data_IF_785422139444
#
_entry.id   IF_785422139444
#
_cell.length_a   1.000
_cell.length_b   1.000
_cell.length_c   1.000
_cell.angle_alpha   90.00
_cell.angle_beta   90.00
_cell.angle_gamma   90.00
#
_symmetry.space_group_name_H-M   'P 1'
#
loop_
_entity.id
_entity.type
_entity.pdbx_description
1 polymer ?
#
# COMPACT_ATOMS: atom_id res chain seq x y z
N UNK A 1 10.19 -10.26 3.66
CA UNK A 1 9.71 -9.38 2.85
C UNK A 1 8.88 -7.77 3.71
N UNK A 2 8.50 -7.70 4.72
CA UNK A 2 8.45 -6.79 5.15
C UNK A 2 9.40 -5.78 5.14
N UNK A 3 10.86 -6.71 5.95
CA UNK A 3 11.70 -5.04 5.67
C UNK A 3 12.49 -4.51 4.47
N UNK A 4 12.24 -5.62 3.52
CA UNK A 4 12.97 -5.30 2.26
C UNK A 4 12.15 -4.07 1.88
N UNK A 5 10.51 -4.27 2.29
CA UNK A 5 9.55 -3.10 1.63
C UNK A 5 9.80 -1.56 2.34
N UNK A 6 10.10 -1.83 3.62
CA UNK A 6 10.35 -0.78 4.44
C UNK A 6 11.71 0.26 3.73
N UNK A 7 12.91 -0.73 3.86
CA UNK A 7 13.88 -0.04 3.57
C UNK A 7 14.20 0.59 1.85
N UNK A 8 12.87 -0.30 1.38
CA UNK A 8 12.98 0.08 -0.58
C UNK A 8 11.77 1.63 -0.07
N UNK A 9 10.96 1.46 0.20
CA UNK A 9 10.46 3.25 0.19
C UNK A 9 11.02 4.37 1.34
N UNK A 10 11.94 3.77 2.03
CA UNK A 10 12.78 4.96 2.99
C UNK A 10 13.90 4.93 2.17
N UNK A 11 14.09 4.16 0.93
CA UNK A 11 15.42 4.65 -0.19
C UNK A 11 14.84 5.62 -1.09
N UNK A 12 13.65 6.19 -1.34
CA UNK A 12 12.86 6.86 -2.27
C UNK A 12 13.98 8.04 -2.22
N UNK A 13 14.56 8.40 -4.05
CA UNK A 13 15.25 10.03 -4.06
C UNK A 13 14.24 11.27 -3.91
N UNK A 14 14.15 11.46 -2.28
CA UNK A 14 13.20 12.50 -1.70
C UNK A 14 14.27 13.17 -0.40
N UNK A 15 13.75 14.29 -0.32
CA UNK A 15 14.28 14.47 0.72
C UNK A 15 13.95 13.87 2.32
N UNK A 16 14.49 12.76 2.82
CA UNK A 16 14.13 12.13 3.87
C UNK A 16 13.29 12.54 5.21
N UNK A 17 13.71 14.53 5.72
CA UNK A 17 13.31 14.85 6.56
C UNK A 17 11.48 15.30 5.79
N UNK A 18 10.94 14.96 4.66
CA UNK A 18 9.42 15.23 4.35
C UNK A 18 9.29 13.54 3.95
N UNK A 19 10.11 12.96 4.53
CA UNK A 19 9.41 11.71 4.12
C UNK A 19 8.57 10.62 5.71
N UNK A 20 8.24 10.31 5.82
CA UNK A 20 7.54 8.94 6.99
C UNK A 20 6.97 8.13 6.73
N UNK A 21 7.39 6.81 6.98
CA UNK A 21 6.98 5.46 6.83
C UNK A 21 6.25 4.48 8.28
N UNK A 22 5.25 4.65 7.94
CA UNK A 22 5.04 4.06 8.63
C UNK A 22 4.14 2.72 8.68
N UNK A 23 4.08 1.56 9.38
CA UNK A 23 4.06 0.36 9.26
C UNK A 23 2.83 -0.31 10.14
N UNK A 24 1.77 -0.71 9.41
CA UNK A 24 0.44 -1.87 10.40
C UNK A 24 1.08 -3.02 10.90
N UNK A 25 0.82 -3.50 11.91
CA UNK A 25 1.12 -4.74 12.18
C UNK A 25 -0.70 -5.37 13.09
N UNK A 26 -1.20 -5.54 12.40
CA UNK A 26 -2.50 -6.29 12.52
C UNK A 26 -2.18 -7.55 13.73
N UNK A 27 -1.02 -8.43 13.33
CA UNK A 27 -1.03 -9.13 14.34
C UNK A 27 -0.43 -8.73 15.48
N UNK A 28 0.16 -7.76 15.50
CA UNK A 28 0.72 -7.48 16.97
C UNK A 28 2.12 -8.07 17.51
N UNK A 29 2.74 -8.79 16.92
CA UNK A 29 3.52 -9.43 16.95
C UNK A 29 5.02 -8.80 17.16
N UNK A 30 5.60 -9.19 18.44
CA UNK A 30 7.38 -8.76 19.02
C UNK A 30 8.24 -9.26 17.60
N UNK A 31 8.07 -10.18 17.11
CA UNK A 31 8.69 -10.44 15.70
C UNK A 31 8.81 -9.61 14.67
N UNK A 32 7.45 -9.06 14.35
CA UNK A 32 7.79 -7.77 13.17
C UNK A 32 7.69 -6.55 13.96
N UNK A 33 8.19 -6.39 15.37
CA UNK A 33 8.77 -4.94 16.04
C UNK A 33 10.13 -5.48 15.88
N UNK A 34 10.30 -6.45 16.25
CA UNK A 34 11.99 -7.14 15.86
C UNK A 34 12.65 -6.63 14.48
N UNK A 35 12.01 -7.32 13.41
CA UNK A 35 12.25 -6.84 12.11
C UNK A 35 12.17 -5.17 11.54
N UNK A 36 11.17 -5.11 12.24
CA UNK A 36 11.63 -3.14 12.42
C UNK A 36 12.76 -2.42 13.27
N UNK A 37 12.99 -2.94 14.08
CA UNK A 37 14.48 -2.32 14.75
C UNK A 37 15.40 -2.62 14.00
N UNK A 38 15.69 -3.99 13.67
CA UNK A 38 16.58 -4.71 12.42
C UNK A 38 16.56 -3.76 11.11
N UNK A 39 15.61 -2.87 10.84
CA UNK A 39 15.52 -2.24 9.34
C UNK A 39 15.90 -1.36 9.66
N UNK A 40 15.69 -0.20 10.86
CA UNK A 40 15.44 0.57 11.42
C UNK A 40 17.34 1.00 11.84
N UNK A 41 17.81 0.04 12.07
CA UNK A 41 19.51 -0.41 12.36
C UNK A 41 20.35 -0.45 10.89
N UNK A 42 19.72 -0.98 9.93
CA UNK A 42 20.20 -0.98 9.06
C UNK A 42 20.34 -0.37 7.79
N UNK A 43 18.82 0.70 7.77
CA UNK A 43 18.76 1.94 6.91
C UNK A 43 19.56 2.98 7.28
N UNK A 44 20.60 3.34 8.08
CA UNK A 44 21.84 3.93 8.75
C UNK A 44 23.03 3.80 7.73
N UNK A 45 22.63 2.72 6.90
CA UNK A 45 23.62 2.19 6.08
C UNK A 45 23.47 2.12 4.78
N UNK A 46 22.10 1.49 4.52
CA UNK A 46 21.57 1.32 3.08
C UNK A 46 21.00 2.61 2.65
N UNK A 47 20.69 3.63 3.23
CA UNK A 47 20.18 4.39 2.81
C UNK A 47 21.36 5.85 2.13
N UNK A 48 22.71 5.97 2.27
CA UNK A 48 23.30 6.31 2.07
C UNK A 48 23.98 5.58 0.76
N UNK A 49 23.98 3.66 1.39
CA UNK A 49 24.44 3.14 -0.05
C UNK A 49 23.72 3.31 -0.96
N UNK A 50 22.29 3.62 -0.93
CA UNK A 50 21.89 4.07 -2.05
C UNK A 50 21.76 4.84 -2.88
N UNK A 51 22.19 5.83 -2.16
CA UNK A 51 22.33 7.47 -2.90
C UNK A 51 23.59 7.23 -3.13
N UNK A 52 24.57 6.91 -3.01
CA UNK A 52 26.03 6.79 -3.60
C UNK A 52 25.80 6.02 -4.85
N UNK A 53 25.34 4.54 -4.82
CA UNK A 53 25.45 3.61 -6.39
C UNK A 53 24.28 3.51 -7.11
N UNK A 54 23.79 4.30 -6.69
CA UNK A 54 22.14 5.03 -7.24
C UNK A 54 21.29 3.79 -7.62
N UNK A 55 21.07 2.80 -6.70
CA UNK A 55 20.71 1.73 -6.22
C UNK A 55 19.18 1.77 -6.81
N UNK A 56 18.65 0.35 -8.15
CA UNK A 56 17.65 0.74 -8.44
C UNK A 56 17.28 -0.91 -9.04
N UNK A 57 16.53 -1.94 -8.37
CA UNK A 57 15.31 -1.33 -7.62
C UNK A 57 16.22 -1.39 -6.34
N UNK A 58 15.14 -0.19 -5.36
CA UNK A 58 15.95 0.61 -3.78
C UNK A 58 15.21 -0.94 -3.11
N UNK A 59 14.83 -2.37 -3.16
CA UNK A 59 14.86 -3.23 -2.29
C UNK A 59 16.07 -4.02 -2.22
N UNK A 60 16.83 -3.97 -0.91
CA UNK A 60 18.05 -4.85 -0.70
C UNK A 60 18.05 -6.20 -1.38
N UNK A 61 17.19 -7.08 -0.92
CA UNK A 61 16.75 -8.57 -1.65
C UNK A 61 16.78 -8.03 -3.54
N UNK A 62 15.97 -7.42 -4.08
CA UNK A 62 15.72 -7.07 -5.22
C UNK A 62 16.94 -7.20 -6.10
N UNK A 63 17.63 -6.30 -5.60
CA UNK A 63 19.09 -5.57 -6.02
C UNK A 63 20.42 -6.63 -5.75
N UNK A 64 20.69 -6.88 -4.33
CA UNK A 64 21.31 -8.33 -4.45
C UNK A 64 21.23 -9.60 -5.34
N UNK A 65 20.33 -9.51 -5.50
CA UNK A 65 19.87 -11.15 -6.49
C UNK A 65 20.35 -10.63 -7.60
N UNK A 66 20.20 -9.13 -8.39
CA UNK A 66 20.29 -9.29 -9.97
C UNK A 66 21.69 -8.43 -9.60
N UNK A 67 22.69 -7.49 -8.90
CA UNK A 67 23.55 -6.44 -8.53
C UNK A 67 24.55 -7.38 -8.85
N UNK A 68 25.40 -7.00 -9.97
CA UNK A 68 26.55 -7.99 -10.18
C UNK A 68 27.51 -6.65 -9.60
N UNK A 69 28.97 -7.30 -8.53
CA UNK A 69 29.52 -6.70 -8.12
C UNK A 69 30.43 -5.52 -8.82
N UNK A 70 30.51 -4.07 -8.92
CA UNK A 70 31.15 -3.01 -9.12
C UNK A 70 32.61 -3.13 -9.86
N UNK A 71 32.55 -3.12 -10.74
CA UNK A 71 34.00 -3.36 -11.65
C UNK A 71 34.84 -1.65 -11.43
N UNK A 72 34.19 -1.07 -10.60
CA UNK A 72 34.97 0.31 -10.51
C UNK A 72 35.85 0.01 -9.37
N UNK A 73 36.94 1.63 -8.56
CA UNK A 73 37.91 1.71 -7.96
C UNK A 73 37.83 0.46 -6.09
N UNK A 74 38.65 0.10 -6.24
CA UNK A 74 38.90 -1.17 -5.33
C UNK A 74 38.29 -0.32 -3.61
N UNK A 75 37.78 0.83 -3.62
CA UNK A 75 37.23 1.19 -2.30
C UNK A 75 35.64 0.99 -2.37
N UNK A 76 35.08 1.39 -3.73
CA UNK A 76 33.71 0.91 -3.69
C UNK A 76 33.21 -0.41 -3.91
N UNK A 77 34.63 -1.53 -4.17
CA UNK A 77 34.20 -2.96 -4.07
C UNK A 77 33.94 -3.08 -2.53
N UNK A 78 35.01 -2.44 -1.87
CA UNK A 78 34.79 -3.43 -0.23
C UNK A 78 33.50 -2.12 0.00
N UNK A 79 33.16 -1.54 0.40
CA UNK A 79 31.96 -0.67 0.62
C UNK A 79 30.78 -1.69 -0.10
N UNK A 80 30.41 -1.90 -1.15
CA UNK A 80 30.05 -2.81 -1.38
C UNK A 80 29.69 -4.68 -0.64
N UNK A 81 30.81 -4.99 -0.75
CA UNK A 81 30.78 -6.17 0.03
C UNK A 81 30.28 -6.16 1.43
N UNK A 82 31.10 -5.39 1.95
CA UNK A 82 30.46 -4.44 3.21
C UNK A 82 29.00 -4.82 3.91
N UNK A 83 28.18 -3.80 2.87
CA UNK A 83 26.94 -3.71 3.03
C UNK A 83 25.99 -5.07 2.42
N UNK A 84 26.75 -5.57 1.71
CA UNK A 84 25.81 -7.15 1.43
C UNK A 84 25.79 -7.97 2.53
N UNK A 85 27.02 -7.75 2.96
CA UNK A 85 27.51 -8.90 4.07
C UNK A 85 26.57 -8.36 5.56
N UNK A 86 26.14 -7.11 5.61
CA UNK A 86 25.69 -6.60 6.66
C UNK A 86 23.93 -6.63 6.41
N UNK A 87 23.80 -6.63 5.40
CA UNK A 87 22.38 -6.99 5.13
C UNK A 87 21.83 -8.66 5.13
N UNK A 88 23.30 -9.47 5.01
CA UNK A 88 22.93 -11.17 4.85
C UNK A 88 23.11 -11.67 6.54
N UNK A 89 23.48 -10.85 7.48
CA UNK A 89 23.55 -10.68 8.63
C UNK A 89 22.47 -10.56 9.62
N UNK A 90 21.96 -9.38 9.19
CA UNK A 90 20.23 -8.63 8.92
C UNK A 90 19.49 -9.61 9.21
N UNK A 91 19.14 -10.51 7.76
CA UNK A 91 18.30 -11.10 7.67
C UNK A 91 18.23 -12.28 8.52
N UNK A 92 19.73 -12.99 8.69
CA UNK A 92 20.08 -14.06 9.13
C UNK A 92 19.44 -13.86 10.73
N UNK A 93 19.66 -12.62 11.55
CA UNK A 93 19.24 -12.21 12.65
C UNK A 93 17.26 -12.58 12.72
N UNK A 94 16.90 -11.94 11.58
CA UNK A 94 15.47 -12.01 11.52
C UNK A 94 14.87 -13.10 11.68
N UNK A 95 15.65 -13.98 10.59
CA UNK A 95 15.13 -15.25 10.45
C UNK A 95 15.19 -16.23 11.99
N UNK A 96 16.24 -15.98 11.80
CA UNK A 96 16.71 -17.18 13.70
C UNK A 96 15.42 -16.80 14.71
N UNK A 97 15.60 -15.29 14.82
CA UNK A 97 14.43 -15.09 15.84
C UNK A 97 13.13 -15.77 15.44
N UNK A 98 12.63 -15.09 13.96
CA UNK A 98 11.46 -16.05 13.61
C UNK A 98 11.38 -17.69 14.01
N UNK A 99 12.35 -18.53 13.36
CA UNK A 99 12.44 -20.25 13.81
C UNK A 99 12.71 -20.14 14.88
N UNK A 100 13.02 -19.30 15.98
CA UNK A 100 13.10 -19.71 17.19
C UNK A 100 12.02 -19.09 17.95
N UNK A 101 11.28 -18.70 17.69
CA UNK A 101 9.83 -17.85 17.91
C UNK A 101 10.19 -16.99 19.23
N UNK A 102 11.14 -16.25 19.12
CA UNK A 102 12.10 -15.54 20.34
C UNK A 102 12.85 -14.83 19.73
N UNK A 103 12.82 -13.38 20.38
CA UNK A 103 13.94 -12.49 20.60
C UNK A 103 15.03 -12.63 21.25
N UNK A 104 16.18 -12.59 21.48
CA UNK A 104 17.20 -12.56 21.74
C UNK A 104 17.35 -11.70 23.87
N UNK A 105 16.80 -12.61 24.68
CA UNK A 105 16.69 -11.74 25.65
C UNK A 105 17.73 -10.23 26.07
N UNK A 106 18.87 -10.22 25.63
CA UNK A 106 19.62 -9.34 25.95
C UNK A 106 18.88 -7.97 24.70
N UNK A 107 18.61 -8.16 23.83
CA UNK A 107 18.07 -7.11 23.09
C UNK A 107 16.57 -6.67 23.91
N UNK A 108 15.75 -7.19 24.15
CA UNK A 108 14.99 -7.24 24.75
C UNK A 108 14.97 -6.31 25.96
N UNK A 109 16.12 -6.75 26.85
CA UNK A 109 16.33 -5.57 27.87
C UNK A 109 16.89 -4.85 27.30
N UNK A 110 17.69 -4.35 26.49
CA UNK A 110 18.07 -3.04 26.00
C UNK A 110 17.28 -2.34 25.58
N UNK A 111 16.28 -3.20 25.44
CA UNK A 111 14.92 -1.92 24.19
C UNK A 111 13.54 -1.95 25.09
N UNK A 112 13.44 -0.86 26.08
CA UNK A 112 12.22 -0.60 26.54
C UNK A 112 11.21 -0.99 25.86
N UNK A 113 11.06 -0.61 24.51
CA UNK A 113 9.84 -0.60 24.15
C UNK A 113 8.98 -2.14 23.99
N UNK A 114 9.66 -3.13 23.95
CA UNK A 114 9.05 -4.25 24.06
C UNK A 114 8.42 -4.68 25.53
N UNK A 115 8.57 -3.74 26.31
CA UNK A 115 7.61 -4.07 27.65
C UNK A 115 6.22 -3.77 27.47
N UNK A 116 5.96 -3.15 26.10
CA UNK A 116 4.69 -3.07 25.48
C UNK A 116 3.65 -4.69 25.50
N UNK A 117 4.80 -5.77 24.81
CA UNK A 117 4.07 -7.14 24.62
C UNK A 117 4.27 -8.05 26.19
N UNK A 118 4.56 -7.22 27.19
CA UNK A 118 4.07 -8.13 28.17
C UNK A 118 2.89 -7.65 28.71
N UNK A 119 1.83 -6.60 28.53
CA UNK A 119 0.63 -6.66 28.39
C UNK A 119 -0.19 -7.51 27.33
N UNK A 120 0.65 -7.89 26.29
CA UNK A 120 -0.64 -8.62 25.01
C UNK A 120 -1.35 -9.40 25.74
N UNK A 121 -2.37 -9.95 25.64
CA UNK A 121 -3.15 -11.61 26.08
C UNK A 121 -3.02 -12.49 24.97
N UNK A 122 -3.58 -11.66 23.38
CA UNK A 122 -3.36 -12.48 22.23
C UNK A 122 -3.13 -11.19 20.92
N UNK A 123 -3.19 -12.20 20.15
CA UNK A 123 -3.60 -11.33 18.53
C UNK A 123 -4.66 -10.70 18.68
N UNK A 124 -5.63 -11.14 19.44
CA UNK A 124 -6.95 -10.08 19.18
C UNK A 124 -7.68 -9.66 21.02
N UNK A 125 -6.36 -9.76 21.44
CA UNK A 125 -6.98 -9.01 22.81
C UNK A 125 -5.59 -8.44 23.01
N UNK A 126 -5.47 -7.12 22.88
CA UNK A 126 -4.29 -6.59 23.22
C UNK A 126 -4.38 -4.87 23.65
N UNK A 127 -3.70 -3.96 23.67
CA UNK A 127 -3.44 -2.60 23.65
C UNK A 127 -2.92 -2.12 22.40
N UNK A 128 -3.27 -0.61 22.24
CA UNK A 128 -2.83 -0.08 21.34
C UNK A 128 -0.88 -0.01 21.12
N UNK A 129 -0.18 -0.23 20.46
CA UNK A 129 1.18 -0.38 20.66
C UNK A 129 1.32 0.32 19.21
N UNK A 130 2.32 1.28 19.66
CA UNK A 130 2.64 2.50 18.70
C UNK A 130 4.49 3.00 19.48
N UNK A 131 5.07 3.18 18.36
CA UNK A 131 6.54 3.08 18.73
C UNK A 131 7.27 3.80 17.43
N UNK A 132 8.04 5.00 17.74
CA UNK A 132 8.38 5.99 16.57
C UNK A 132 9.88 5.50 16.65
N UNK A 133 10.50 4.28 15.27
CA UNK A 133 12.09 3.99 15.90
C UNK A 133 12.53 4.70 15.87
N UNK A 134 12.36 5.58 14.20
CA UNK A 134 13.34 6.80 13.82
C UNK A 134 12.46 8.24 14.34
N UNK A 135 12.69 9.04 14.67
CA UNK A 135 11.79 10.40 14.50
C UNK A 135 12.89 11.10 13.95
N UNK A 136 12.67 10.89 12.27
CA UNK A 136 13.51 12.03 11.29
C UNK A 136 13.08 13.90 11.97
N UNK A 137 12.19 13.86 13.25
CA UNK A 137 12.29 15.50 13.32
C UNK A 137 13.46 15.67 14.30
N UNK A 138 14.26 14.66 14.95
CA UNK A 138 15.26 14.93 15.46
C UNK A 138 16.52 14.73 15.31
N UNK A 139 16.97 15.85 15.56
CA UNK A 139 18.40 16.37 14.93
C UNK A 139 19.54 15.18 14.60
N UNK A 140 19.35 14.16 15.96
CA UNK A 140 20.79 13.18 15.64
C UNK A 140 19.72 11.92 15.08
N UNK A 141 18.93 12.18 14.74
CA UNK A 141 18.28 10.54 13.36
C UNK A 141 18.38 10.80 12.21
N UNK A 142 20.50 10.56 12.66
CA UNK A 142 21.10 10.66 11.42
C UNK A 142 21.65 9.36 10.86
N UNK A 143 22.12 9.01 9.69
CA UNK A 143 22.82 8.05 9.16
C UNK A 143 24.57 8.37 9.62
N UNK A 144 25.17 7.07 9.04
CA UNK A 144 26.50 6.78 9.09
C UNK A 144 27.00 8.28 9.07
N UNK A 145 26.49 8.65 7.57
CA UNK A 145 27.48 10.08 6.99
C UNK A 145 26.93 11.42 7.60
N UNK A 146 26.25 11.21 8.77
CA UNK A 146 25.56 12.41 9.56
C UNK A 146 24.17 12.98 8.80
N UNK A 147 23.37 12.31 7.61
CA UNK A 147 22.46 13.10 6.34
C UNK A 147 21.04 12.71 7.83
N UNK A 148 19.89 13.50 7.67
CA UNK A 148 18.83 13.09 8.08
C UNK A 148 17.75 11.52 7.62
N UNK A 149 17.51 10.74 8.56
CA UNK A 149 16.61 9.62 8.52
C UNK A 149 15.11 10.08 8.24
N UNK A 150 14.40 9.42 7.33
CA UNK A 150 13.02 9.57 7.39
C UNK A 150 12.48 8.91 8.74
N UNK A 151 11.51 9.26 8.94
CA UNK A 151 10.64 8.86 10.29
C UNK A 151 10.42 7.65 10.25
N UNK A 152 10.35 6.90 10.74
CA UNK A 152 9.62 5.46 10.80
C UNK A 152 9.20 4.86 11.94
N UNK A 153 7.70 4.46 11.97
CA UNK A 153 6.73 4.18 12.86
C UNK A 153 5.84 3.19 13.01
N UNK A 154 6.41 2.07 13.95
CA UNK A 154 5.36 1.17 13.79
C UNK A 154 4.01 0.82 14.94
N UNK A 155 2.97 0.64 14.19
CA UNK A 155 1.53 0.41 14.89
C UNK A 155 0.92 -1.00 14.62
N UNK A 156 0.71 -1.55 16.00
CA UNK A 156 -0.69 -2.37 15.77
C UNK A 156 -1.39 -1.96 17.03
N UNK A 157 -2.83 -1.48 15.53
CA UNK A 157 -3.82 -1.02 16.76
C UNK A 157 -4.75 -1.78 17.99
N UNK A 158 -5.66 -1.50 18.56
CA UNK A 158 -6.02 -1.86 19.54
C UNK A 158 -6.87 -2.86 19.35
N UNK A 159 -6.57 -3.81 20.17
CA UNK A 159 -7.52 -5.12 19.21
C UNK A 159 -8.36 -5.56 20.51
N UNK A 160 -10.06 -5.60 20.84
CA UNK A 160 -10.73 -6.77 21.99
C UNK A 160 -11.52 -7.81 21.31
N UNK A 161 -11.45 -8.55 21.88
CA UNK A 161 -12.62 -9.78 21.18
C UNK A 161 -14.31 -8.90 21.25
N UNK A 162 -14.32 -8.08 21.83
CA UNK A 162 -15.69 -7.88 21.83
C UNK A 162 -16.00 -6.49 20.71
N UNK A 163 -14.99 -6.47 20.07
CA UNK A 163 -15.20 -5.44 19.11
C UNK A 163 -14.49 -5.95 17.68
N UNK A 164 -15.59 -5.64 15.76
CA UNK A 164 -15.19 -5.86 14.96
C UNK A 164 -14.06 -5.37 14.41
N UNK A 165 -13.20 -6.51 13.96
CA UNK A 165 -11.95 -5.55 13.01
C UNK A 165 -11.52 -5.62 11.42
N UNK A 166 -12.11 -4.42 10.83
CA UNK A 166 -12.28 -4.57 9.72
C UNK A 166 -10.85 -4.78 8.94
N UNK A 167 -10.27 -5.77 9.25
CA UNK A 167 -9.16 -6.50 8.62
C UNK A 167 -8.26 -4.97 8.41
N UNK A 168 -7.53 -5.07 6.92
CA UNK A 168 -7.00 -3.70 6.05
C UNK A 168 -7.37 -2.87 6.24
N UNK A 169 -8.80 -2.39 5.97
CA UNK A 169 -9.68 -1.40 5.68
C UNK A 169 -9.30 -0.53 7.08
N UNK A 170 -9.86 -1.13 8.63
CA UNK A 170 -9.31 -0.92 9.66
C UNK A 170 -7.90 -0.19 9.98
N UNK A 171 -7.04 -0.99 9.68
CA UNK A 171 -5.25 -0.83 9.70
C UNK A 171 -5.01 0.03 8.86
N UNK A 172 -5.47 0.73 7.64
CA UNK A 172 -5.21 1.81 7.10
C UNK A 172 -5.64 3.03 7.88
N UNK A 173 -6.89 3.17 8.16
CA UNK A 173 -7.71 4.25 8.86
C UNK A 173 -6.79 4.15 10.33
N UNK A 174 -6.47 3.58 10.65
CA UNK A 174 -5.78 3.94 12.01
C UNK A 174 -4.55 4.75 11.72
N UNK A 175 -4.24 4.44 10.31
CA UNK A 175 -2.67 4.82 9.93
C UNK A 175 -2.86 6.01 9.65
N UNK A 176 -3.80 6.42 8.90
CA UNK A 176 -4.29 7.98 8.32
C UNK A 176 -4.43 8.96 9.64
N UNK A 177 -5.33 8.23 11.08
CA UNK A 177 -5.49 9.39 11.81
C UNK A 177 -3.89 9.24 12.83
N UNK A 178 -3.29 8.38 12.87
CA UNK A 178 -2.25 8.33 13.73
C UNK A 178 -0.91 9.13 13.21
N UNK A 179 -0.93 8.93 11.66
CA UNK A 179 0.16 9.58 11.20
C UNK A 179 -0.39 11.13 11.11
N UNK A 180 -2.26 11.67 10.59
CA UNK A 180 -1.86 13.16 10.80
C UNK A 180 -1.59 13.78 12.20
N UNK A 181 -1.03 13.39 13.39
CA UNK A 181 -1.04 13.60 14.47
C UNK A 181 0.44 13.27 14.29
N UNK A 182 1.69 12.74 13.83
CA UNK A 182 3.07 12.83 13.90
C UNK A 182 3.59 13.28 12.66
N UNK A 183 3.56 13.20 11.75
CA UNK A 183 4.03 14.23 10.51
C UNK A 183 3.27 15.13 9.81
N UNK A 184 1.66 14.49 9.79
CA UNK A 184 0.51 15.50 8.96
C UNK A 184 1.04 15.67 7.24
N UNK A 185 1.33 14.50 6.99
CA UNK A 185 2.09 14.38 5.46
C UNK A 185 0.79 14.71 4.60
N UNK A 186 0.76 15.48 3.45
CA UNK A 186 -0.65 15.94 2.49
C UNK A 186 -0.83 14.95 1.56
N UNK A 187 -0.02 14.15 1.16
CA UNK A 187 0.32 13.01 -0.13
C UNK A 187 0.41 11.60 0.80
N UNK A 188 -0.64 10.62 0.61
CA UNK A 188 -0.20 9.21 1.38
C UNK A 188 0.01 8.31 0.49
N UNK A 189 0.92 7.44 0.41
CA UNK A 189 1.55 6.77 -0.69
C UNK A 189 0.71 5.12 0.22
N UNK A 190 0.04 4.31 -0.40
CA UNK A 190 0.00 3.06 0.51
C UNK A 190 0.46 2.04 -0.65
N UNK A 191 0.92 1.10 0.34
CA UNK A 191 1.88 0.09 -0.32
C UNK A 191 1.92 -1.58 0.45
N UNK A 192 1.56 -2.74 0.09
CA UNK A 192 1.31 -3.37 0.52
C UNK A 192 2.82 -4.47 1.01
N UNK A 193 3.09 -4.66 1.62
CA UNK A 193 4.32 -6.04 2.50
C UNK A 193 5.05 -6.61 1.29
N UNK A 194 4.29 -6.73 0.30
CA UNK A 194 4.96 -7.52 -0.80
C UNK A 194 5.26 -7.03 -2.40
N UNK A 195 5.00 -5.68 -2.05
CA UNK A 195 5.65 -4.67 -3.08
C UNK A 195 6.61 -3.98 -2.61
N UNK A 196 7.77 -3.51 -3.65
CA UNK A 196 8.49 -2.52 -3.03
C UNK A 196 8.41 -1.57 -4.47
N UNK A 197 9.97 -0.34 -4.32
CA UNK A 197 9.91 0.77 -4.74
C UNK A 197 10.85 0.34 -5.85
N UNK A 198 10.61 -0.10 -7.38
CA UNK A 198 11.53 -0.23 -8.94
C UNK A 198 11.68 1.08 -8.99
N UNK A 199 11.05 1.87 -8.79
CA UNK A 199 11.68 3.34 -9.52
C UNK A 199 11.47 4.52 -8.19
N UNK A 200 13.01 4.78 -7.85
CA UNK A 200 13.20 5.74 -6.79
C UNK A 200 12.67 7.14 -7.25
N UNK A 201 12.05 7.28 -8.18
CA UNK A 201 11.35 8.72 -8.59
C UNK A 201 9.77 9.29 -8.56
N UNK A 202 9.91 7.85 -8.15
CA UNK A 202 7.90 7.67 -8.30
C UNK A 202 7.36 8.28 -7.68
N UNK A 203 7.60 9.20 -6.40
CA UNK A 203 7.44 10.35 -5.43
C UNK A 203 7.91 11.48 -6.35
N UNK A 204 8.41 11.79 -7.20
CA UNK A 204 8.37 13.48 -7.70
C UNK A 204 7.76 13.19 -8.69
N UNK A 205 7.22 11.81 -9.69
CA UNK A 205 6.56 12.17 -10.52
C UNK A 205 5.19 12.28 -10.01
N UNK A 206 5.17 11.55 -9.52
CA UNK A 206 3.09 11.83 -8.67
C UNK A 206 3.02 13.31 -8.18
N UNK A 207 4.20 13.77 -7.38
CA UNK A 207 4.08 15.31 -7.16
C UNK A 207 4.11 16.20 -8.44
N UNK A 208 4.40 16.21 -9.85
CA UNK A 208 4.09 16.36 -10.76
C UNK A 208 3.02 16.52 -11.19
N UNK A 209 2.20 15.44 -10.87
CA UNK A 209 1.06 15.99 -11.32
C UNK A 209 0.00 16.64 -10.39
N UNK A 210 0.13 15.91 -9.15
CA UNK A 210 -0.50 16.75 -8.02
C UNK A 210 -0.03 18.44 -7.72
N UNK A 211 0.90 18.72 -8.39
CA UNK A 211 1.54 20.70 -8.53
C UNK A 211 1.17 20.51 -9.42
N UNK A 212 0.52 20.11 -10.57
CA UNK A 212 -0.02 20.99 -12.11
C UNK A 212 -0.61 22.39 -11.19
N UNK A 213 -0.25 23.52 -11.86
CA UNK A 213 -1.38 24.31 -11.29
C UNK A 213 -2.81 24.77 -11.97
N UNK A 214 -2.56 23.87 -13.23
CA UNK A 214 -4.30 23.66 -13.81
C UNK A 214 -5.66 22.64 -13.69
N UNK A 215 -5.15 21.56 -12.97
CA UNK A 215 -5.17 20.60 -13.04
C UNK A 215 -4.85 19.63 -11.69
N UNK A 216 -4.06 19.72 -11.17
CA UNK A 216 -3.37 18.72 -9.85
C UNK A 216 -4.33 19.07 -8.76
N UNK A 217 -4.94 20.29 -8.95
CA UNK A 217 -6.31 20.27 -7.44
C UNK A 217 -7.26 19.49 -7.70
N UNK A 218 -7.86 19.22 -8.67
CA UNK A 218 -8.89 17.96 -9.08
C UNK A 218 -8.33 16.49 -9.16
N UNK A 219 -7.11 16.32 -9.02
CA UNK A 219 -6.66 14.97 -9.12
C UNK A 219 -6.90 14.74 -7.06
N UNK A 220 -7.57 13.55 -6.51
CA UNK A 220 -7.08 12.88 -5.54
C UNK A 220 -6.51 11.93 -5.16
N UNK A 221 -6.14 10.97 -6.66
CA UNK A 221 -5.30 9.52 -6.37
C UNK A 221 -4.30 9.86 -7.11
N UNK A 222 -3.47 9.33 -7.70
CA UNK A 222 -2.46 8.40 -8.87
C UNK A 222 -2.30 7.18 -8.65
N UNK A 223 -2.82 6.05 -9.67
CA UNK A 223 -2.81 4.89 -9.43
C UNK A 223 -1.70 4.65 -10.34
N UNK A 224 -0.43 4.08 -9.63
CA UNK A 224 1.16 3.57 -10.55
C UNK A 224 0.21 2.04 -10.77
N UNK A 225 1.36 1.39 -12.12
CA UNK A 225 1.26 -0.63 -12.01
C UNK A 225 1.14 -0.89 -10.88
N UNK A 226 0.37 -2.08 -10.74
CA UNK A 226 1.14 -3.09 -9.84
C UNK A 226 2.24 -4.21 -10.97
N UNK A 227 3.38 -4.64 -11.16
CA UNK A 227 3.61 -5.41 -12.12
C UNK A 227 4.17 -5.97 -10.95
N UNK A 228 4.98 -7.48 -11.64
CA UNK A 228 5.52 -8.77 -10.60
C UNK A 228 6.77 -9.02 -11.09
N UNK A 229 7.86 -9.47 -10.02
CA UNK A 229 8.95 -9.60 -10.56
C UNK A 229 9.26 -11.17 -10.53
N UNK A 230 8.14 -11.95 -10.21
CA UNK A 230 8.40 -13.33 -9.94
C UNK A 230 7.20 -14.29 -11.28
N UNK A 231 7.62 -13.26 -12.58
CA UNK A 231 6.48 -13.64 -13.74
C UNK A 231 7.48 -14.97 -14.16
N UNK A 232 6.90 -15.96 -15.23
CA UNK A 232 7.36 -16.93 -15.66
C UNK A 232 7.27 -16.70 -17.39
N UNK A 233 8.02 -16.76 -17.35
CA UNK A 233 7.73 -16.78 -19.57
C UNK A 233 6.53 -17.36 -20.25
N UNK A 234 5.94 -18.35 -19.32
CA UNK A 234 4.92 -18.90 -20.32
C UNK A 234 3.70 -18.42 -19.61
N UNK A 235 3.72 -17.79 -18.26
CA UNK A 235 2.74 -16.90 -17.96
C UNK A 235 1.14 -17.89 -17.70
N UNK A 236 1.04 -18.71 -17.17
CA UNK A 236 -0.20 -19.59 -17.48
C UNK A 236 -1.16 -19.11 -16.90
N UNK A 237 -1.28 -18.58 -15.43
CA UNK A 237 -1.81 -18.32 -14.72
C UNK A 237 -2.29 -16.28 -14.84
N UNK A 238 -1.81 -15.78 -16.11
CA UNK A 238 -1.82 -14.84 -16.52
C UNK A 238 -2.00 -13.66 -15.72
N UNK A 239 -1.07 -13.84 -14.74
CA UNK A 239 -0.65 -13.28 -13.18
C UNK A 239 -0.26 -11.84 -13.82
N UNK A 240 -0.02 -11.48 -14.99
CA UNK A 240 0.94 -10.07 -15.51
C UNK A 240 -0.38 -8.83 -15.59
N UNK A 241 -1.55 -9.43 -15.66
CA UNK A 241 -3.09 -8.51 -16.05
C UNK A 241 -2.68 -7.90 -16.86
N UNK A 242 -1.97 -8.37 -18.67
CA UNK A 242 -1.49 -6.93 -19.24
C UNK A 242 -2.63 -6.15 -19.91
N UNK A 243 -3.78 -6.86 -20.20
CA UNK A 243 -5.18 -6.23 -21.10
C UNK A 243 -5.26 -5.18 -19.99
N UNK A 244 -5.70 -5.43 -18.81
CA UNK A 244 -6.04 -4.36 -17.42
C UNK A 244 -5.22 -3.22 -17.79
N UNK A 245 -3.56 -3.55 -17.50
CA UNK A 245 -2.60 -2.35 -17.44
C UNK A 245 -2.39 -1.72 -18.31
N UNK A 246 -2.24 -2.14 -19.85
CA UNK A 246 -2.04 -1.85 -21.13
C UNK A 246 -3.11 -0.63 -21.73
N UNK A 247 -4.26 -1.73 -21.45
CA UNK A 247 -5.48 -0.88 -22.13
C UNK A 247 -6.48 -0.50 -21.52
N UNK A 248 -6.80 -1.40 -20.39
CA UNK A 248 -8.06 -0.73 -19.69
C UNK A 248 -8.11 0.51 -18.52
N UNK A 249 -6.74 0.85 -17.83
CA UNK A 249 -6.45 1.34 -17.28
C UNK A 249 -5.99 3.10 -18.32
N UNK A 250 -5.69 2.94 -18.78
CA UNK A 250 -5.38 4.11 -19.88
C UNK A 250 -6.74 4.55 -20.49
N UNK A 251 -7.55 3.75 -20.69
CA UNK A 251 -9.07 4.13 -21.28
C UNK A 251 -9.91 4.85 -20.06
N UNK A 252 -9.67 4.28 -19.05
CA UNK A 252 -10.48 4.77 -17.78
C UNK A 252 -9.96 6.37 -17.83
N UNK A 253 -8.55 6.44 -17.57
CA UNK A 253 -7.90 7.44 -17.63
C UNK A 253 -9.03 8.50 -18.28
N UNK A 254 -8.91 8.21 -19.63
CA UNK A 254 -9.77 9.48 -20.05
C UNK A 254 -11.02 10.17 -20.06
N UNK A 255 -11.52 8.75 -18.82
CA UNK A 255 -12.78 9.30 -18.59
C UNK A 255 -13.66 9.43 -17.38
N UNK A 256 -11.95 10.08 -16.34
CA UNK A 256 -12.16 10.30 -15.21
C UNK A 256 -10.99 9.75 -14.46
N UNK A 257 -10.09 9.16 -14.47
CA UNK A 257 -8.91 8.53 -13.76
C UNK A 257 -9.79 6.62 -13.55
N UNK A 258 -8.44 5.88 -13.74
CA UNK A 258 -8.47 4.70 -12.57
C UNK A 258 -9.29 4.59 -11.59
N UNK A 259 -9.75 3.18 -11.36
CA UNK A 259 -10.32 2.92 -9.77
C UNK A 259 -8.85 2.64 -8.76
N UNK A 260 -9.23 2.96 -7.75
CA UNK A 260 -7.97 2.79 -6.83
C UNK A 260 -7.69 1.18 -6.33
N UNK A 261 -6.76 0.65 -6.65
CA UNK A 261 -6.23 -0.89 -6.66
C UNK A 261 -5.76 -1.72 -5.02
N UNK A 262 -5.55 -0.84 -4.60
CA UNK A 262 -5.52 -1.36 -3.16
C UNK A 262 -3.42 -1.21 -2.67
N UNK A 263 -2.63 -0.70 -3.89
CA UNK A 263 -1.14 -0.77 -3.40
C UNK A 263 -0.77 0.05 -4.61
N UNK A 264 0.11 0.88 -4.45
CA UNK A 264 1.57 1.69 -5.02
C UNK A 264 0.23 2.85 -5.77
N UNK A 265 -0.48 3.65 -5.02
CA UNK A 265 -1.66 4.97 -5.19
C UNK A 265 -1.07 5.80 -3.77
N UNK A 266 -1.23 7.02 -5.08
CA UNK A 266 -1.11 8.20 -3.96
C UNK A 266 -1.99 9.08 -4.16
N UNK A 267 -2.16 9.29 -2.97
CA UNK A 267 -3.11 9.41 -2.22
C UNK A 267 -3.11 11.38 -1.81
N UNK A 268 -4.13 12.39 -2.29
CA UNK A 268 -4.35 13.13 -1.10
C UNK A 268 -5.00 12.95 0.09
N UNK A 269 -4.53 13.31 0.97
CA UNK A 269 -4.82 13.09 2.35
C UNK A 269 -6.08 13.50 2.56
N UNK A 270 -6.50 15.02 2.15
CA UNK A 270 -8.15 15.33 2.19
C UNK A 270 -9.03 14.34 1.30
N UNK A 271 -8.60 14.32 0.21
CA UNK A 271 -9.68 13.00 -0.23
C UNK A 271 -10.07 12.13 0.05
N UNK A 272 -8.93 11.64 0.51
CA UNK A 272 -8.94 10.02 1.40
C UNK A 272 -9.53 10.29 2.76
N UNK A 273 -9.76 11.18 3.51
CA UNK A 273 -10.42 11.54 5.37
C UNK A 273 -11.86 12.35 4.18
N UNK A 274 -12.12 12.05 3.15
CA UNK A 274 -13.76 12.47 2.60
C UNK A 274 -13.47 13.96 2.34
N UNK A 275 -12.98 14.48 2.18
CA UNK A 275 -13.18 16.12 1.56
C UNK A 275 -14.10 16.08 0.42
N UNK A 276 -14.99 16.52 -0.02
CA UNK A 276 -15.77 16.93 -1.07
C UNK A 276 -14.64 17.70 -2.18
N UNK A 277 -14.65 17.26 -3.25
CA UNK A 277 -14.41 18.19 -4.57
C UNK A 277 -15.37 19.48 -5.10
N UNK A 278 -14.70 20.52 -4.87
CA UNK A 278 -15.51 21.92 -4.86
C UNK A 278 -14.99 22.92 -6.32
N UNK A 279 -15.63 23.23 -7.59
CA UNK A 279 -15.16 23.47 -8.54
C UNK A 279 -14.44 24.66 -8.18
N UNK A 280 -13.50 24.88 -8.69
CA UNK A 280 -11.84 25.87 -8.07
C UNK A 280 -11.55 25.44 -6.95
N UNK A 281 -11.82 24.73 -6.23
CA UNK A 281 -10.81 24.11 -5.06
C UNK A 281 -9.34 24.54 -5.34
N UNK A 282 -8.39 25.31 -4.67
CA UNK A 282 -7.00 25.41 -4.63
C UNK A 282 -6.38 25.01 -3.45
N UNK A 283 -5.58 24.25 -3.63
CA UNK A 283 -4.81 23.37 -2.41
C UNK A 283 -4.05 24.79 -1.87
N UNK A 284 -4.07 24.87 -0.30
CA UNK A 284 -3.16 25.92 0.37
C UNK A 284 -1.78 24.80 0.78
N UNK A 285 -0.91 25.10 -0.28
CA UNK A 285 0.22 24.47 0.09
C UNK A 285 1.32 24.73 1.12
N UNK A 286 0.74 26.16 1.61
CA UNK A 286 1.62 26.47 2.87
C UNK A 286 0.78 26.38 4.07
N UNK A 287 -0.36 26.19 4.26
CA UNK A 287 -0.91 25.86 5.41
C UNK A 287 -0.73 24.41 5.70
N UNK A 288 -0.03 23.67 4.74
CA UNK A 288 -0.25 22.10 5.07
C UNK A 288 1.19 22.00 5.94
N UNK A 289 2.46 22.75 5.29
CA UNK A 289 3.68 22.97 5.67
C UNK A 289 4.06 22.69 7.15
N UNK A 290 2.91 23.81 7.64
CA UNK A 290 3.34 24.59 9.13
C UNK A 290 2.64 23.59 10.07
N UNK A 291 2.53 22.19 10.00
CA UNK A 291 1.71 21.75 11.05
C UNK A 291 2.79 20.55 11.62
N UNK A 292 4.12 20.63 11.97
CA UNK A 292 5.09 19.61 12.51
C UNK A 292 4.60 20.30 13.99
N UNK A 293 4.48 19.12 14.75
CA UNK A 293 4.49 18.84 15.97
C UNK A 293 5.73 19.09 16.66
N UNK A 294 6.46 20.22 17.36
CA UNK A 294 7.43 20.39 17.87
C UNK A 294 7.57 19.74 19.67
N UNK A 295 6.60 18.19 19.26
CA UNK A 295 6.66 17.80 20.54
C UNK A 295 7.49 16.06 20.77
N UNK A 296 8.23 15.95 21.73
CA UNK A 296 9.13 14.76 21.51
C UNK A 296 8.09 13.55 21.41
N UNK A 297 8.79 12.43 20.65
CA UNK A 297 8.49 11.17 20.51
C UNK A 297 7.52 10.53 21.47
N UNK A 298 8.35 9.94 22.71
CA UNK A 298 7.12 9.81 23.50
C UNK A 298 6.50 10.35 24.20
N UNK A 299 5.59 11.29 23.66
CA UNK A 299 4.75 11.98 24.15
C UNK A 299 3.72 11.91 22.81
N UNK A 300 3.93 12.05 21.56
CA UNK A 300 3.52 11.92 20.21
C UNK A 300 2.78 9.83 20.64
N UNK A 301 3.62 9.55 20.80
CA UNK A 301 3.67 7.87 21.59
C UNK A 301 2.25 7.64 22.24
N UNK A 302 2.30 8.05 23.22
CA UNK A 302 1.10 8.31 24.44
C UNK A 302 -0.11 8.84 23.98
N UNK A 303 -0.06 10.42 23.07
CA UNK A 303 -1.19 10.61 22.91
C UNK A 303 -1.51 10.29 21.54
N UNK A 304 -0.88 9.69 20.45
CA UNK A 304 -1.37 8.86 20.06
C UNK A 304 -2.41 7.76 19.80
N UNK A 305 -1.57 7.06 20.96
CA UNK A 305 -2.28 5.58 21.11
C UNK A 305 -3.93 5.60 21.02
N UNK A 306 -4.50 6.75 21.40
CA UNK A 306 -6.04 6.46 21.21
C UNK A 306 -6.37 7.15 20.06
N UNK A 307 -5.97 7.33 19.22
CA UNK A 307 -6.02 7.22 17.73
C UNK A 307 -6.27 6.01 17.33
N UNK A 308 -5.42 5.47 17.71
CA UNK A 308 -5.50 3.86 17.27
C UNK A 308 -6.32 2.56 17.88
N UNK A 309 -7.20 3.27 19.07
CA UNK A 309 -8.53 2.54 19.83
C UNK A 309 -9.23 2.10 18.73
N UNK A 310 -10.06 0.65 19.44
CA UNK A 310 -10.92 0.38 18.88
C UNK A 310 -12.00 0.48 19.33
N UNK A 311 -12.08 1.68 19.71
CA UNK A 311 -13.63 2.37 20.03
C UNK A 311 -13.39 3.63 19.40
N UNK A 312 -12.36 4.30 18.99
CA UNK A 312 -12.12 5.59 18.50
C UNK A 312 -13.34 5.57 17.34
N UNK A 313 -14.15 4.87 16.75
CA UNK A 313 -14.44 4.91 15.20
C UNK A 313 -16.14 4.66 15.57
N UNK A 314 -16.46 4.69 16.95
CA UNK A 314 -17.81 4.61 17.15
C UNK A 314 -18.21 6.13 17.07
N UNK A 315 -19.58 5.78 16.03
CA UNK A 315 -20.15 7.36 15.88
C UNK A 315 -19.58 8.19 15.24
N UNK A 316 -18.77 8.09 14.02
CA UNK A 316 -18.33 8.76 13.54
C UNK A 316 -18.30 8.40 12.12
N UNK A 317 -18.09 9.05 11.39
CA UNK A 317 -18.17 8.50 9.57
C UNK A 317 -16.78 7.76 8.73
N UNK A 318 -15.60 7.34 9.82
CA UNK A 318 -14.43 6.54 9.76
C UNK A 318 -15.33 5.21 9.05
N UNK A 319 -14.58 4.58 7.94
CA UNK A 319 -15.03 3.57 7.07
C UNK A 319 -16.51 3.42 6.41
N UNK A 320 -17.47 4.64 6.81
CA UNK A 320 -18.76 4.60 6.03
C UNK A 320 -18.32 5.92 5.00
N UNK A 321 -17.87 6.79 5.15
CA UNK A 321 -17.79 7.84 4.30
C UNK A 321 -16.19 8.56 4.12
N UNK A 322 -15.30 8.29 5.09
CA UNK A 322 -14.17 8.76 5.46
C UNK A 322 -13.35 7.59 5.42
N UNK A 323 -11.78 7.64 5.20
CA UNK A 323 -11.03 6.78 5.06
C UNK A 323 -11.48 5.87 3.76
N UNK A 324 -10.82 4.45 4.29
CA UNK A 324 -10.89 2.94 3.19
C UNK A 324 -12.46 2.68 4.13
N UNK A 325 -13.29 2.43 2.70
CA UNK A 325 -14.83 2.35 3.16
C UNK A 325 -14.55 0.15 3.62
N UNK A 326 -15.54 0.23 5.08
CA UNK A 326 -15.99 -0.92 5.17
C UNK A 326 -16.63 -1.66 4.90
N UNK A 327 -17.08 -3.63 5.25
CA UNK A 327 -17.69 -3.92 4.76
C UNK A 327 -17.22 -4.57 3.40
N UNK A 328 -16.57 -4.54 2.62
CA UNK A 328 -16.57 -5.11 1.47
C UNK A 328 -15.17 -5.88 1.34
N UNK A 329 -15.11 -6.58 0.41
CA UNK A 329 -13.35 -7.67 0.35
C UNK A 329 -13.03 -6.85 -0.89
N UNK A 330 -13.57 -5.61 -1.44
CA UNK A 330 -12.59 -5.28 -2.55
C UNK A 330 -12.83 -3.29 -1.79
N UNK A 331 -12.60 -3.21 -0.67
CA UNK A 331 -12.40 -2.22 0.43
C UNK A 331 -12.10 -0.73 -0.81
N UNK A 332 -10.98 -1.37 -1.31
CA UNK A 332 -10.19 -0.18 -2.14
C UNK A 332 -11.20 0.23 -3.68
N UNK A 333 -11.42 -0.80 -4.51
CA UNK A 333 -12.67 -0.30 -5.62
C UNK A 333 -13.97 0.40 -4.84
N UNK A 334 -14.35 0.47 -3.94
CA UNK A 334 -15.34 1.39 -3.41
C UNK A 334 -14.95 2.25 -3.00
N UNK A 335 -13.49 2.85 -2.03
CA UNK A 335 -13.07 3.63 -1.26
C UNK A 335 -12.65 4.57 -3.16
N UNK A 336 -12.37 4.17 -3.70
CA UNK A 336 -12.44 5.05 -5.09
C UNK A 336 -13.23 5.30 -5.67
N UNK A 337 -14.23 4.96 -5.80
CA UNK A 337 -15.83 4.98 -6.14
C UNK A 337 -16.58 6.08 -5.51
N UNK A 338 -16.27 6.24 -4.14
CA UNK A 338 -16.75 7.06 -3.05
C UNK A 338 -16.13 8.55 -3.51
N UNK A 339 -14.76 8.32 -3.37
CA UNK A 339 -14.01 9.89 -3.86
C UNK A 339 -14.19 10.04 -5.11
N UNK A 340 -14.88 9.79 -6.04
CA UNK A 340 -14.99 9.96 -7.52
C UNK A 340 -16.08 10.84 -7.35
N UNK A 341 -17.28 9.98 -6.98
CA UNK A 341 -18.56 10.42 -6.60
C UNK A 341 -18.77 11.61 -5.61
N UNK A 342 -17.26 12.01 -5.23
CA UNK A 342 -17.36 13.03 -4.20
C UNK A 342 -16.93 14.30 -4.92
N UNK A 343 -16.81 14.04 -6.37
CA UNK A 343 -16.48 14.78 -7.58
C UNK A 343 -14.56 15.17 -7.55
N UNK A 344 -14.28 14.51 -6.96
CA UNK A 344 -12.17 14.18 -7.31
C UNK A 344 -12.70 13.36 -8.47
N UNK A 345 -11.01 13.50 -9.51
CA UNK A 345 -10.45 12.66 -10.43
C UNK A 345 -9.68 11.90 -9.97
N UNK A 346 -9.28 10.63 -10.58
CA UNK A 346 -7.74 10.33 -10.60
C UNK A 346 -7.14 10.08 -12.05
N UNK A 347 -6.02 9.60 -11.82
CA UNK A 347 -5.29 9.86 -13.14
C UNK A 347 -4.23 8.08 -13.10
N UNK A 348 -3.96 7.44 -14.03
CA UNK A 348 -3.39 6.32 -13.77
C UNK A 348 -1.64 6.59 -14.28
N UNK A 349 -0.79 6.57 -13.67
CA UNK A 349 0.63 6.64 -14.28
C UNK A 349 1.27 5.52 -14.60
N UNK A 350 2.19 5.52 -15.65
CA UNK A 350 3.07 4.24 -16.51
C UNK A 350 4.33 5.20 -16.93
N UNK A 351 5.24 4.93 -15.95
CA UNK A 351 6.42 5.66 -16.36
C UNK A 351 7.37 4.27 -16.93
N UNK A 352 8.52 4.90 -17.55
CA UNK A 352 9.14 3.61 -18.64
C UNK A 352 10.03 2.74 -17.78
N UNK A 353 9.56 3.11 -16.83
CA UNK A 353 10.29 2.06 -15.47
C UNK A 353 9.50 2.04 -14.46
N UNK A 354 8.88 0.89 -14.16
CA UNK A 354 7.54 0.85 -13.37
C UNK A 354 7.92 1.09 -12.09
N UNK A 355 6.83 1.94 -11.35
CA UNK A 355 6.63 2.27 -10.03
C UNK A 355 7.36 1.34 -9.11
N UNK A 356 6.86 0.38 -9.15
CA UNK A 356 5.97 -0.65 -8.39
C UNK A 356 6.28 -1.83 -8.24
N UNK A 357 7.21 -3.24 -7.81
CA UNK A 357 7.48 -4.57 -8.31
C UNK A 357 7.23 -5.34 -7.04
N UNK A 358 5.67 -6.27 -6.80
CA UNK A 358 5.59 -7.39 -6.15
C UNK A 358 6.00 -8.48 -6.63
N UNK A 359 4.95 -9.22 -5.72
CA UNK A 359 5.24 -11.34 -6.10
C UNK A 359 3.93 -11.40 -6.20
N UNK A 360 3.85 -12.33 -7.61
CA UNK A 360 2.54 -12.53 -8.07
C UNK A 360 2.16 -13.91 -6.97
N UNK A 361 1.23 -14.73 -7.30
CA UNK A 361 0.92 -15.93 -6.69
C UNK A 361 1.40 -17.27 -7.34
N UNK A 362 1.95 -18.11 -6.94
CA UNK A 362 2.77 -18.84 -8.16
C UNK A 362 2.21 -20.20 -8.22
N UNK A 363 0.88 -20.50 -7.80
CA UNK A 363 0.17 -21.66 -7.42
C UNK A 363 -1.37 -21.32 -7.57
N UNK A 364 -1.97 -22.58 -8.87
CA UNK A 364 -3.07 -21.81 -9.64
C UNK A 364 -4.20 -22.13 -7.80
N UNK A 365 -4.29 -22.90 -6.81
CA UNK A 365 -4.80 -22.65 -5.76
C UNK A 365 -4.89 -21.16 -4.95
N UNK A 366 -3.80 -20.27 -4.86
CA UNK A 366 -3.63 -18.87 -5.05
C UNK A 366 -4.13 -17.86 -5.64
N UNK A 367 -3.89 -18.19 -7.17
CA UNK A 367 -4.82 -17.45 -8.13
C UNK A 367 -6.29 -18.10 -7.88
N UNK A 368 -6.74 -18.74 -7.72
CA UNK A 368 -8.16 -19.00 -7.59
C UNK A 368 -8.59 -18.36 -6.43
N UNK A 369 -8.06 -18.48 -5.59
CA UNK A 369 -8.81 -18.04 -4.01
C UNK A 369 -8.76 -16.17 -4.07
N UNK A 370 -7.06 -15.76 -4.17
CA UNK A 370 -7.41 -14.08 -4.81
C UNK A 370 -8.38 -14.23 -6.03
N UNK A 371 -8.68 -14.39 -7.05
CA UNK A 371 -9.62 -13.89 -7.90
C UNK A 371 -11.14 -14.26 -7.77
N UNK A 372 -11.31 -15.58 -6.46
CA UNK A 372 -12.52 -15.77 -6.40
C UNK A 372 -13.17 -14.16 -5.48
N UNK A 373 -12.15 -13.95 -4.14
CA UNK A 373 -12.65 -12.65 -3.33
C UNK A 373 -12.45 -11.56 -4.80
N UNK A 374 -11.97 -11.31 -5.24
CA UNK A 374 -12.56 -10.27 -6.19
C UNK A 374 -13.69 -10.20 -6.61
N UNK A 375 -14.19 -11.49 -7.81
CA UNK A 375 -15.68 -11.56 -8.09
C UNK A 375 -16.06 -11.83 -6.99
N UNK A 376 -16.39 -11.88 -5.67
CA UNK A 376 -17.50 -12.30 -4.55
C UNK A 376 -17.53 -10.56 -3.85
N UNK A 377 -16.11 -9.73 -3.89
CA UNK A 377 -16.14 -8.76 -3.92
C UNK A 377 -16.95 -7.48 -4.83
N UNK A 378 -16.64 -7.77 -5.97
CA UNK A 378 -16.95 -7.12 -7.29
C UNK A 378 -18.53 -6.95 -7.32
N UNK A 379 -18.96 -8.43 -7.29
CA UNK A 379 -20.32 -8.36 -6.92
C UNK A 379 -21.07 -8.26 -5.79
N UNK A 380 -20.34 -8.05 -4.64
CA UNK A 380 -21.17 -7.19 -3.66
C UNK A 380 -21.27 -6.08 -3.76
N UNK A 381 -20.38 -5.23 -4.63
CA UNK A 381 -20.54 -3.52 -4.87
C UNK A 381 -21.93 -3.75 -5.89
N UNK A 382 -21.70 -4.68 -6.77
CA UNK A 382 -22.89 -4.41 -7.64
C UNK A 382 -24.20 -4.85 -7.60
N UNK A 383 -24.40 -5.62 -6.39
CA UNK A 383 -25.52 -5.62 -5.85
C UNK A 383 -26.06 -4.97 -4.47
N UNK A 384 -25.05 -3.89 -3.86
CA UNK A 384 -25.10 -2.82 -2.63
C UNK A 384 -25.88 -1.73 -3.64
N UNK A 385 -25.82 -0.79 -2.38
CA UNK A 385 -26.10 0.48 -2.82
C UNK A 385 -24.95 1.20 -3.20
N UNK A 386 -23.71 0.89 -3.31
CA UNK A 386 -22.75 1.33 -3.97
C UNK A 386 -22.77 0.96 -5.03
N UNK A 387 -23.38 0.21 -5.99
CA UNK A 387 -23.60 -0.09 -7.38
C UNK A 387 -23.15 1.21 -8.42
N UNK A 388 -22.02 1.18 -9.11
CA UNK A 388 -21.82 2.51 -10.05
C UNK A 388 -22.82 3.34 -10.98
N UNK A 389 -23.73 2.38 -11.41
CA UNK A 389 -24.81 2.68 -12.03
C UNK A 389 -26.25 3.87 -11.19
N UNK A 390 -26.11 3.22 -9.79
CA UNK A 390 -27.33 3.74 -8.80
C UNK A 390 -26.55 5.18 -8.17
N UNK A 391 -24.78 4.35 -7.38
CA UNK A 391 -24.48 5.35 -6.64
C UNK A 391 -23.44 6.75 -7.18
N UNK A 392 -23.53 6.36 -8.44
CA UNK A 392 -22.34 7.12 -9.59
C UNK A 392 -23.56 8.54 -10.49
N UNK A 393 -25.20 7.69 -9.84
CA UNK A 393 -26.41 9.13 -10.74
C UNK A 393 -25.83 10.07 -10.46
N UNK A 394 -25.91 11.58 -11.15
CA UNK A 394 -25.45 12.13 -11.63
C UNK A 394 -23.96 12.83 -10.76
N UNK A 395 -23.54 12.36 -9.80
CA UNK A 395 -22.25 12.28 -9.14
C UNK A 395 -21.22 12.15 -9.91
N UNK A 396 -21.06 11.13 -10.76
CA UNK A 396 -19.88 10.81 -12.32
C UNK A 396 -20.35 10.69 -13.62
N UNK A 397 -19.54 10.90 -14.42
CA UNK A 397 -20.21 10.84 -15.83
C UNK A 397 -20.61 9.33 -16.24
N UNK A 398 -21.75 9.59 -16.68
CA UNK A 398 -22.44 7.78 -17.37
C UNK A 398 -21.13 7.04 -17.98
N UNK A 399 -20.08 7.54 -18.47
CA UNK A 399 -19.49 6.36 -19.52
C UNK A 399 -18.34 6.31 -18.46
N UNK A 400 -17.98 6.80 -17.15
CA UNK A 400 -17.29 6.02 -15.86
C UNK A 400 -18.03 5.15 -15.42
N UNK A 401 -19.31 5.52 -15.07
CA UNK A 401 -20.28 4.64 -14.47
C UNK A 401 -19.86 2.81 -14.75
N UNK A 402 -20.23 3.04 -16.21
CA UNK A 402 -20.51 1.97 -17.39
C UNK A 402 -19.03 1.55 -17.40
N UNK A 403 -17.90 2.12 -17.19
CA UNK A 403 -16.55 1.56 -16.89
C UNK A 403 -16.13 0.72 -16.16
N UNK A 404 -17.08 0.62 -14.71
CA UNK A 404 -16.60 0.30 -13.51
C UNK A 404 -17.25 -1.00 -13.84
N UNK A 405 -18.66 -1.22 -14.83
CA UNK A 405 -19.76 -2.36 -15.02
C UNK A 405 -18.63 -3.88 -15.09
N UNK A 406 -17.51 -3.68 -15.93
CA UNK A 406 -17.04 -5.23 -16.71
C UNK A 406 -16.24 -5.63 -15.30
N UNK A 407 -15.67 -4.93 -14.57
CA UNK A 407 -15.29 -5.88 -13.34
C UNK A 407 -16.55 -6.13 -11.76
N UNK A 408 -17.30 -5.47 -11.75
CA UNK A 408 -18.15 -5.17 -10.86
C UNK A 408 -19.57 -6.64 -11.51
N UNK A 409 -19.45 -7.11 -12.74
CA UNK A 409 -20.47 -8.04 -13.08
C UNK A 409 -19.53 -9.25 -13.63
N UNK A 410 -17.94 -9.20 -13.31
CA UNK A 410 -17.23 -10.34 -13.79
C UNK A 410 -17.66 -11.51 -13.53
N UNK A 411 -18.40 -11.84 -11.93
CA UNK A 411 -18.88 -12.62 -11.41
C UNK A 411 -20.37 -13.62 -12.46
N UNK A 412 -20.82 -12.30 -12.79
CA UNK A 412 -22.02 -12.72 -13.64
C UNK A 412 -21.59 -13.65 -15.19
N UNK A 413 -20.64 -13.10 -15.89
CA UNK A 413 -20.03 -13.78 -17.03
C UNK A 413 -20.32 -15.04 -17.25
N UNK A 414 -20.29 -15.47 -15.98
CA UNK A 414 -19.82 -17.09 -15.88
C UNK A 414 -21.31 -18.16 -15.91
N UNK A 415 -22.19 -17.22 -15.98
CA UNK A 415 -24.21 -17.69 -16.95
C UNK A 415 -23.70 -17.82 -18.47
N UNK A 416 -23.51 -16.65 -18.71
CA UNK A 416 -22.76 -16.62 -20.44
C UNK A 416 -21.90 -17.76 -20.78
N UNK A 417 -20.96 -17.94 -19.82
CA UNK A 417 -19.75 -18.89 -20.46
C UNK A 417 -20.41 -20.02 -20.24
N UNK A 418 -21.12 -20.55 -19.22
CA UNK A 418 -21.89 -22.07 -19.09
C UNK A 418 -22.69 -22.10 -20.09
N UNK A 419 -23.55 -21.35 -20.55
CA UNK A 419 -24.41 -21.42 -21.40
C UNK A 419 -23.57 -21.99 -23.11
N UNK A 420 -22.77 -20.96 -23.45
CA UNK A 420 -21.81 -21.43 -24.29
C UNK A 420 -21.15 -22.67 -24.81
N UNK A 421 -20.75 -23.14 -23.48
CA UNK A 421 -19.98 -24.20 -23.48
C UNK A 421 -20.56 -25.73 -23.39
N UNK A 422 -21.83 -25.31 -22.28
CA UNK A 422 -22.68 -26.82 -22.25
C UNK A 422 -23.98 -26.61 -23.62
N UNK A 423 -24.44 -25.38 -24.35
CA UNK A 423 -25.42 -25.73 -24.88
C UNK A 423 -25.37 -26.09 -26.26
N UNK A 424 -24.48 -25.81 -26.82
CA UNK A 424 -23.86 -26.27 -27.86
C UNK A 424 -23.86 -27.81 -27.85
N UNK A 425 -22.62 -28.01 -26.96
CA UNK A 425 -22.07 -29.58 -26.75
C UNK A 425 -23.54 -30.39 -26.49
N UNK A 426 -24.30 -29.85 -26.06
CA UNK A 426 -25.62 -30.91 -25.52
C UNK A 426 -26.40 -30.95 -27.30
N UNK A 427 -26.72 -29.75 -27.91
CA UNK A 427 -27.39 -29.89 -28.97
C UNK A 427 -26.44 -31.03 -30.37
N UNK A 428 -25.22 -30.44 -30.09
CA UNK A 428 -24.39 -31.38 -30.73
C UNK A 428 -24.90 -33.17 -30.63
N UNK A 429 -24.52 -33.40 -29.17
CA UNK A 429 -24.74 -34.71 -28.73
C UNK A 429 -26.55 -35.17 -29.25
N UNK A 430 -27.22 -34.08 -29.39
CA UNK A 430 -28.42 -34.43 -29.48
C UNK A 430 -29.14 -34.15 -31.12
N UNK A 431 -28.48 -33.76 -31.68
CA UNK A 431 -28.30 -33.64 -33.18
C UNK A 431 -29.17 -32.36 -33.20
N UNK A 432 -29.99 -31.79 -32.57
CA UNK A 432 -30.58 -30.47 -32.39
C UNK A 432 -29.94 -28.81 -33.26
N UNK A 433 -29.82 -28.86 -34.04
CA UNK A 433 -29.56 -27.73 -34.49
C UNK A 433 -29.89 -26.24 -34.00
N UNK A 434 -28.74 -25.29 -33.60
CA UNK A 434 -28.72 -24.29 -32.71
C UNK A 434 -29.20 -23.32 -33.36
N UNK A 435 -29.17 -23.26 -34.48
CA UNK A 435 -29.41 -22.15 -35.95
C UNK A 435 -30.66 -22.71 -36.77
N UNK A 436 -31.39 -21.86 -37.34
CA UNK A 436 -32.34 -23.05 -38.24
C UNK A 436 -31.13 -22.92 -39.18
N UNK A 437 -31.80 -24.10 -40.03
CA UNK A 437 -30.93 -24.83 -41.22
C UNK A 437 -31.25 -22.97 -42.34
N UNK A 438 -30.11 -22.23 -43.30
CA UNK A 438 -30.58 -21.54 -44.39
C UNK A 438 -30.94 -22.28 -45.25
#
# INVERSE_FOLDING_TARGET
MVVNTILSVMAYDYPPEKLSIYLSDDGGSDLTFYAMLEAANFSKTWLPFCKKFRVEPTSPEAYFRTASEPLSDAVNVKDWLSVKKLYEETIMRIETSIKLNRIPNHIRKQHKEFREWDFVLSKHDHQTILQILIDGRDSNAVDIEGNPLPTLVYLAREKRPQHHHHFKAGSMNALIRVSSRISNGPIILNVDCDMYSNNSKAIKYSLCLFMDEKKGDEIAYIQFLQSFDNLTKNEIYASSFRVLQQLELHGLDAIGGPCYNGSGCFHRREALCGKKYEKNYKVDWKKVSDTKADESASFLEETCKVLASCTFEHNTTWGKEMGLIYGFLVEDIITGLNIQCKGWKSMYLSPERDGFLGVAPITLLQTLVQHKRWMDGHLQVFLSRYCPLLYGYKKIPLKLRLAYCPYNLWAANCLATLYIVVVPCLCLLKGISLFPKV
#
